data_IF_938909009904
#
_entry.id   IF_938909009904
#
_cell.length_a   1.000
_cell.length_b   1.000
_cell.length_c   1.000
_cell.angle_alpha   90.00
_cell.angle_beta   90.00
_cell.angle_gamma   90.00
#
_symmetry.space_group_name_H-M   'P 1'
#
loop_
_entity.id
_entity.type
_entity.pdbx_description
1 polymer ?
#
# COMPACT_ATOMS: atom_id res chain seq x y z
N UNK A 1 -17.00 -14.15 -2.59
CA UNK A 1 -17.54 -13.09 -2.16
C UNK A 1 -16.58 -12.34 -1.29
N UNK A 2 -16.57 -12.46 -0.16
CA UNK A 2 -16.04 -12.35 1.07
C UNK A 2 -14.32 -11.79 0.63
N UNK A 3 -13.74 -12.42 -0.52
CA UNK A 3 -12.82 -12.21 -1.59
C UNK A 3 -12.24 -10.87 -1.93
N UNK A 4 -13.69 -10.80 -2.98
CA UNK A 4 -14.30 -9.09 -3.66
C UNK A 4 -14.47 -8.06 -2.55
N UNK A 5 -15.00 -8.48 -1.46
CA UNK A 5 -15.49 -7.19 -0.45
C UNK A 5 -13.30 -6.91 0.40
N UNK A 6 -12.97 -7.86 0.34
CA UNK A 6 -11.23 -7.44 0.94
C UNK A 6 -10.65 -6.71 -0.31
N UNK A 7 -11.04 -7.11 -1.40
CA UNK A 7 -10.53 -6.61 -2.74
C UNK A 7 -10.79 -5.37 -2.60
N UNK A 8 -12.25 -4.84 -2.69
CA UNK A 8 -12.91 -3.23 -2.81
C UNK A 8 -12.53 -2.52 -1.58
N UNK A 9 -11.52 -3.35 -0.74
CA UNK A 9 -11.58 -2.23 0.72
C UNK A 9 -9.84 -2.04 0.43
N UNK A 10 -9.69 -2.96 0.38
CA UNK A 10 -7.71 -2.71 0.48
C UNK A 10 -7.52 -1.36 -1.45
N UNK A 11 -8.16 -1.79 -2.04
CA UNK A 11 -8.10 -1.15 -3.27
C UNK A 11 -8.44 0.58 -3.27
N UNK A 12 -9.92 0.57 -2.19
CA UNK A 12 -10.65 2.04 -2.23
C UNK A 12 -9.56 2.57 -0.87
N UNK A 13 -8.52 1.68 -0.06
CA UNK A 13 -8.00 2.45 0.74
C UNK A 13 -6.61 3.02 -0.04
N UNK A 14 -5.84 1.74 -0.96
CA UNK A 14 -5.06 2.25 -1.83
C UNK A 14 -5.12 3.84 -2.60
N UNK A 15 -6.15 3.87 -2.99
CA UNK A 15 -6.55 4.82 -4.31
C UNK A 15 -6.71 6.36 -3.38
N UNK A 16 -7.20 6.32 -2.17
CA UNK A 16 -7.20 7.24 -1.12
C UNK A 16 -5.94 7.70 -0.86
N UNK A 17 -4.88 6.69 -0.19
CA UNK A 17 -3.82 6.59 0.50
C UNK A 17 -3.06 7.64 -0.33
N UNK A 18 -3.07 7.12 -1.85
CA UNK A 18 -2.22 7.69 -2.93
C UNK A 18 -2.70 9.14 -3.11
N UNK A 19 -3.84 9.53 -3.39
CA UNK A 19 -4.19 10.78 -3.61
C UNK A 19 -3.64 11.93 -2.50
N UNK A 20 -3.96 11.44 -0.80
CA UNK A 20 -3.56 11.61 0.13
C UNK A 20 -1.48 12.22 0.00
N UNK A 21 -1.15 10.95 -0.46
CA UNK A 21 0.72 11.55 -0.70
C UNK A 21 0.46 12.40 -1.99
N UNK A 22 -0.08 12.81 -2.45
CA UNK A 22 -0.37 13.72 -3.36
C UNK A 22 -0.67 15.30 -2.93
N UNK A 23 -1.42 15.66 -2.02
CA UNK A 23 -2.22 16.55 -1.48
C UNK A 23 -1.94 16.76 -0.15
N UNK A 24 -0.76 15.84 0.52
CA UNK A 24 -0.04 16.63 1.83
C UNK A 24 1.22 17.21 1.31
N UNK A 25 0.76 18.43 2.11
CA UNK A 25 1.53 19.51 2.35
C UNK A 25 3.09 19.03 2.60
N UNK A 26 3.17 18.33 3.69
CA UNK A 26 4.33 17.97 4.49
C UNK A 26 5.35 16.41 3.90
N UNK A 27 6.45 16.50 3.59
CA UNK A 27 6.72 15.43 2.69
C UNK A 27 6.36 14.27 4.40
N UNK A 28 6.77 14.14 5.18
CA UNK A 28 6.50 13.34 6.36
C UNK A 28 5.48 12.27 6.09
N UNK A 29 4.20 13.52 6.53
CA UNK A 29 2.80 12.92 5.92
C UNK A 29 3.06 12.11 4.35
N UNK A 30 3.59 12.86 3.48
CA UNK A 30 3.36 12.07 2.52
C UNK A 30 3.85 10.88 2.33
N UNK A 31 4.85 10.46 2.51
CA UNK A 31 5.45 9.23 3.37
C UNK A 31 4.81 8.27 4.49
N UNK A 32 4.11 8.85 4.94
CA UNK A 32 3.35 7.76 5.91
C UNK A 32 2.10 7.40 5.05
N UNK A 33 1.47 7.99 4.07
CA UNK A 33 0.46 7.90 3.26
C UNK A 33 0.75 7.11 2.48
N UNK A 34 2.40 6.84 1.64
CA UNK A 34 3.02 5.90 0.66
C UNK A 34 3.22 4.21 1.24
N UNK A 35 3.28 4.83 2.30
CA UNK A 35 3.82 3.27 3.15
C UNK A 35 2.63 2.69 3.58
N UNK A 36 1.23 3.61 3.98
CA UNK A 36 -0.12 2.66 3.40
C UNK A 36 -0.47 2.19 2.50
N UNK A 37 -0.50 3.22 1.29
CA UNK A 37 -0.45 2.22 -0.08
C UNK A 37 0.10 1.33 0.18
N UNK A 38 1.60 1.22 0.03
CA UNK A 38 2.05 -0.22 -0.18
C UNK A 38 2.00 -1.25 0.40
N UNK A 39 1.65 -0.83 2.01
CA UNK A 39 0.86 -2.47 2.97
C UNK A 39 -0.47 -2.77 2.26
N UNK A 40 -1.51 -2.04 1.56
CA UNK A 40 -2.71 -2.50 1.31
C UNK A 40 -2.18 -3.09 -0.16
N UNK A 41 -1.56 -2.67 -1.27
CA UNK A 41 -0.91 -3.53 -2.22
C UNK A 41 -0.50 -4.52 -2.22
N UNK A 42 0.04 -4.88 -1.15
CA UNK A 42 1.32 -6.40 -0.23
C UNK A 42 -0.08 -6.98 -0.42
N UNK A 43 -0.88 -6.64 0.34
CA UNK A 43 -2.31 -7.09 0.55
C UNK A 43 -2.86 -7.83 -0.57
N UNK A 44 -3.43 -6.91 -1.61
CA UNK A 44 -3.86 -7.29 -2.89
C UNK A 44 -2.75 -8.50 -3.38
N UNK A 45 -1.32 -8.32 -3.40
CA UNK A 45 -0.95 -9.21 -3.67
C UNK A 45 -0.95 -10.41 -3.37
N UNK A 46 -1.39 -10.71 -2.22
CA UNK A 46 -1.54 -11.57 -1.57
C UNK A 46 -3.25 -12.43 -1.40
N UNK A 47 -4.45 -11.58 -1.65
CA UNK A 47 -5.41 -12.64 -2.28
C UNK A 47 -4.72 -12.63 -3.65
N UNK A 48 -4.34 -12.31 -4.84
CA UNK A 48 -3.57 -12.86 -6.01
C UNK A 48 -2.71 -14.15 -5.79
N UNK A 49 -2.52 -14.62 -4.96
CA UNK A 49 -1.71 -15.38 -4.52
C UNK A 49 -0.16 -15.65 -4.54
N UNK A 50 0.27 -13.98 -5.35
CA UNK A 50 1.60 -12.96 -5.15
C UNK A 50 2.52 -13.01 -4.21
N UNK A 51 2.66 -14.58 -3.14
CA UNK A 51 3.26 -14.24 -2.10
C UNK A 51 4.50 -13.68 -1.72
N UNK A 52 5.35 -13.78 -2.47
CA UNK A 52 7.02 -13.43 -2.90
C UNK A 52 6.80 -12.07 -3.05
N UNK A 53 6.15 -11.55 -4.21
CA UNK A 53 5.83 -10.24 -4.82
C UNK A 53 5.65 -9.38 -3.34
N UNK A 54 4.47 -9.69 -2.95
CA UNK A 54 3.67 -9.13 -1.70
C UNK A 54 4.73 -8.66 -0.45
N UNK A 55 5.85 -9.35 0.05
CA UNK A 55 6.81 -9.70 1.27
C UNK A 55 7.92 -8.76 0.33
N UNK A 56 8.09 -8.58 -1.01
CA UNK A 56 9.39 -8.05 -1.64
C UNK A 56 8.68 -6.62 -1.58
N UNK A 57 7.37 -6.43 -1.86
CA UNK A 57 6.81 -5.14 -2.19
C UNK A 57 6.84 -4.35 -0.35
N UNK A 58 6.65 -5.23 0.97
CA UNK A 58 7.33 -4.46 2.51
C UNK A 58 8.46 -4.11 2.73
N UNK A 59 9.24 -5.53 2.39
CA UNK A 59 10.55 -5.39 3.09
C UNK A 59 11.37 -4.28 1.83
N UNK A 60 11.65 -4.05 0.37
CA UNK A 60 11.77 -3.03 -0.34
C UNK A 60 11.57 -1.63 0.18
N UNK A 61 9.93 -1.88 -0.21
CA UNK A 61 9.42 -0.75 -0.68
C UNK A 61 9.45 0.33 0.82
N UNK A 62 8.23 -0.23 1.34
CA UNK A 62 8.17 0.05 3.21
C UNK A 62 9.15 0.11 4.25
N UNK A 63 10.31 -1.38 3.92
CA UNK A 63 11.47 -1.13 4.80
C UNK A 63 12.46 -0.44 4.24
N UNK A 64 12.81 -0.19 3.01
CA UNK A 64 13.81 0.95 2.84
C UNK A 64 13.56 1.89 1.99
N UNK A 65 12.91 1.96 0.71
CA UNK A 65 12.82 2.95 0.00
C UNK A 65 12.02 4.45 0.95
N UNK A 66 10.68 3.89 1.40
CA UNK A 66 9.79 5.30 2.55
C UNK A 66 10.57 5.53 3.73
N UNK A 67 11.83 5.02 4.19
CA UNK A 67 12.64 5.44 5.12
C UNK A 67 13.89 6.41 4.93
N UNK A 68 13.98 6.44 3.83
CA UNK A 68 15.10 6.99 3.25
C UNK A 68 15.28 8.41 2.39
#
# INVERSE_FOLDING_TARGET
MIEAIIFYMLAGIIVLSATAVIFARNPVHSVLWLILAFFNAAGLFLLLGAEFIAMILVIVYVGAVAVL
#
